data_IF_834015040933
#
_entry.id   IF_834015040933
#
_cell.length_a   1.000
_cell.length_b   1.000
_cell.length_c   1.000
_cell.angle_alpha   90.00
_cell.angle_beta   90.00
_cell.angle_gamma   90.00
#
_symmetry.space_group_name_H-M   'P 1'
#
loop_
_entity.id
_entity.type
_entity.pdbx_description
1 polymer ?
#
# COMPACT_ATOMS: atom_id res chain seq x y z
N UNK A 1 13.55 -5.52 37.10
CA UNK A 1 12.64 -4.50 36.56
C UNK A 1 12.91 -5.22 34.86
N UNK A 2 12.37 -5.96 34.40
CA UNK A 2 12.73 -6.81 32.89
C UNK A 2 12.15 -6.02 32.08
N UNK A 3 12.83 -5.25 31.86
CA UNK A 3 12.49 -4.49 30.31
C UNK A 3 12.83 -5.09 28.70
N UNK A 4 11.52 -5.71 28.72
CA UNK A 4 11.36 -6.46 27.00
C UNK A 4 12.37 -7.26 26.80
N UNK A 5 11.61 -8.97 27.75
CA UNK A 5 12.01 -10.41 26.93
C UNK A 5 11.25 -9.97 25.45
N UNK A 6 11.95 -9.71 24.01
CA UNK A 6 11.42 -9.90 22.71
C UNK A 6 11.10 -11.76 23.01
N UNK A 7 10.17 -11.92 22.71
CA UNK A 7 9.34 -13.60 22.64
C UNK A 7 10.22 -13.89 21.19
N UNK A 8 10.92 -14.88 21.48
CA UNK A 8 11.66 -15.91 20.23
C UNK A 8 10.31 -16.15 19.57
N UNK A 9 10.67 -16.04 18.34
CA UNK A 9 9.82 -15.37 17.31
C UNK A 9 9.29 -16.80 16.81
N UNK A 10 7.99 -17.21 17.13
CA UNK A 10 7.45 -18.65 16.82
C UNK A 10 6.91 -18.65 15.12
N UNK A 11 7.78 -17.93 14.23
CA UNK A 11 7.53 -17.30 12.55
C UNK A 11 8.71 -19.13 12.50
N UNK A 12 8.70 -19.82 12.82
CA UNK A 12 9.61 -20.98 12.81
C UNK A 12 8.69 -22.30 12.07
N UNK A 13 7.65 -21.94 12.45
CA UNK A 13 6.16 -22.80 12.67
C UNK A 13 5.90 -23.11 10.99
N UNK A 14 6.14 -22.37 10.00
CA UNK A 14 5.50 -22.11 8.66
C UNK A 14 6.02 -23.04 8.13
N UNK A 15 7.33 -23.22 8.01
CA UNK A 15 8.25 -24.05 7.25
C UNK A 15 8.65 -25.06 7.40
N UNK A 16 7.46 -26.26 7.57
CA UNK A 16 7.86 -27.61 8.15
C UNK A 16 7.15 -28.32 6.19
N UNK A 17 8.46 -28.27 6.19
CA UNK A 17 8.87 -30.00 4.72
C UNK A 17 9.78 -29.00 3.89
N UNK A 18 11.06 -29.88 4.11
CA UNK A 18 12.29 -29.59 3.68
C UNK A 18 12.74 -28.46 1.87
N UNK A 19 13.65 -28.28 3.24
CA UNK A 19 14.94 -27.95 1.99
C UNK A 19 15.18 -27.24 0.82
N UNK A 20 14.80 -25.77 1.05
CA UNK A 20 15.78 -25.45 0.27
C UNK A 20 16.32 -23.57 0.73
N UNK A 21 17.10 -23.27 1.34
CA UNK A 21 17.50 -22.15 1.83
C UNK A 21 17.21 -20.77 0.69
N UNK A 22 15.90 -20.11 0.46
CA UNK A 22 16.17 -19.27 -0.61
C UNK A 22 16.38 -18.03 0.43
N UNK A 23 17.84 -17.54 0.13
CA UNK A 23 18.80 -16.61 -0.10
C UNK A 23 17.78 -15.68 -0.84
N UNK A 24 16.58 -15.15 -0.03
CA UNK A 24 15.77 -13.70 -1.06
C UNK A 24 16.61 -12.47 -0.89
N UNK A 25 17.39 -12.04 -1.89
CA UNK A 25 18.37 -10.79 -1.53
C UNK A 25 17.69 -9.66 -1.45
N UNK A 26 17.92 -8.62 -0.50
CA UNK A 26 17.28 -7.18 0.18
C UNK A 26 17.22 -6.47 -1.28
N UNK A 27 15.87 -7.45 -2.17
CA UNK A 27 16.21 -6.44 -3.72
C UNK A 27 14.80 -5.46 -3.75
N UNK A 28 14.80 -3.95 -3.73
CA UNK A 28 13.33 -3.30 -3.77
C UNK A 28 12.58 -4.61 -4.24
N UNK A 29 11.44 -4.17 -3.84
CA UNK A 29 10.00 -5.54 -3.83
C UNK A 29 9.87 -4.58 -5.61
N UNK A 30 10.40 -5.72 -6.43
CA UNK A 30 10.03 -5.68 -7.91
C UNK A 30 8.82 -6.56 -7.62
N UNK A 31 7.47 -6.36 -7.63
CA UNK A 31 6.63 -7.21 -7.85
C UNK A 31 6.16 -7.56 -8.73
N UNK A 32 6.42 -8.99 -9.34
CA UNK A 32 5.71 -9.00 -10.63
C UNK A 32 5.52 -10.62 -10.31
N UNK A 33 5.85 -11.62 -9.43
CA UNK A 33 5.76 -13.19 -10.01
C UNK A 33 4.75 -13.59 -8.76
N UNK A 34 4.89 -13.44 -7.57
CA UNK A 34 4.20 -14.27 -6.49
C UNK A 34 2.55 -13.11 -6.00
N UNK A 35 2.12 -11.89 -7.00
CA UNK A 35 1.58 -11.33 -6.64
C UNK A 35 0.00 -11.23 -6.90
N UNK A 36 0.10 -12.42 -7.46
CA UNK A 36 -1.51 -12.72 -8.12
C UNK A 36 -2.90 -13.33 -7.08
N UNK A 37 -2.43 -13.72 -5.95
CA UNK A 37 -3.08 -13.77 -4.77
C UNK A 37 -3.49 -12.94 -4.10
N UNK A 38 -3.31 -11.53 -3.58
CA UNK A 38 -2.78 -10.65 -2.55
C UNK A 38 -2.96 -9.43 -3.28
N UNK A 39 -3.48 -9.64 -4.68
CA UNK A 39 -2.91 -8.14 -5.91
C UNK A 39 -4.02 -7.14 -5.21
N UNK A 40 -3.92 -6.20 -4.54
CA UNK A 40 -4.30 -4.95 -4.05
C UNK A 40 -4.57 -4.50 -5.48
N UNK A 41 -5.83 -4.70 -5.81
CA UNK A 41 -6.32 -3.46 -7.12
C UNK A 41 -5.34 -2.16 -7.24
N UNK A 42 -4.96 -1.83 -7.97
CA UNK A 42 -3.60 -0.95 -8.07
C UNK A 42 -4.46 0.54 -8.39
N UNK A 43 -5.60 0.40 -8.88
CA UNK A 43 -6.37 1.28 -9.24
C UNK A 43 -7.50 1.71 -7.98
N UNK A 44 -7.78 0.77 -6.81
CA UNK A 44 -8.16 0.95 -5.21
C UNK A 44 -8.24 2.32 -4.41
N UNK A 45 -8.84 2.82 -3.99
CA UNK A 45 -8.55 4.00 -2.96
C UNK A 45 -7.39 3.47 -2.09
N UNK A 46 -6.39 4.26 -1.45
CA UNK A 46 -5.45 3.54 -0.96
C UNK A 46 -6.28 3.95 0.94
N UNK A 47 -6.97 4.90 0.92
CA UNK A 47 -7.54 4.65 2.23
C UNK A 47 -8.35 3.37 2.39
N UNK A 48 -10.33 2.87 2.26
CA UNK A 48 -10.76 2.64 1.96
C UNK A 48 -10.49 0.90 1.76
N UNK A 49 -9.28 0.33 0.83
CA UNK A 49 -9.31 -0.02 -0.21
C UNK A 49 -10.27 -0.87 -0.71
N UNK A 50 -11.42 -0.30 -0.53
CA UNK A 50 -12.96 -1.04 -1.21
C UNK A 50 -13.34 -0.72 -2.48
N UNK A 51 -13.20 0.69 -2.90
CA UNK A 51 -13.27 1.55 -3.94
C UNK A 51 -12.66 1.82 -4.87
N UNK A 52 -13.06 1.89 -6.25
CA UNK A 52 -11.75 2.60 -7.39
C UNK A 52 -11.43 4.23 -6.50
N UNK A 53 -10.16 3.94 -6.60
CA UNK A 53 -9.44 5.74 -6.73
C UNK A 53 -10.09 5.92 -7.86
N UNK A 54 -10.71 7.51 -8.36
CA UNK A 54 -11.21 8.30 -8.92
C UNK A 54 -10.73 10.16 -9.10
N UNK A 55 -9.77 9.97 -7.75
CA UNK A 55 -9.39 11.71 -7.97
C UNK A 55 -7.52 11.97 -7.99
N UNK A 56 -7.13 12.60 -9.18
CA UNK A 56 -5.87 13.31 -8.98
C UNK A 56 -5.73 14.17 -8.55
N UNK A 57 -3.81 13.84 -7.59
CA UNK A 57 -3.97 15.42 -7.01
C UNK A 57 -3.14 16.22 -7.85
N UNK A 58 -3.23 17.59 -7.62
CA UNK A 58 -2.48 19.16 -8.85
C UNK A 58 -1.52 19.30 -7.22
N UNK A 59 -0.34 19.49 -7.83
CA UNK A 59 0.99 18.83 -9.32
C UNK A 59 1.06 17.69 -9.12
N UNK A 60 1.02 16.75 -8.02
CA UNK A 60 1.53 15.34 -8.19
C UNK A 60 1.01 14.38 -8.97
N UNK A 61 -0.18 14.69 -9.57
CA UNK A 61 -0.56 13.46 -10.79
C UNK A 61 -1.15 12.52 -10.00
N UNK A 62 -0.90 12.13 -8.51
CA UNK A 62 -1.26 10.62 -8.26
C UNK A 62 -2.93 11.00 -8.15
N UNK A 63 -3.44 9.39 -8.35
CA UNK A 63 -4.75 8.82 -8.68
C UNK A 63 -4.78 7.61 -7.54
N UNK A 64 -5.59 8.09 -6.44
CA UNK A 64 -5.11 7.45 -5.06
C UNK A 64 -6.48 7.64 -4.14
N UNK A 65 -7.86 8.48 -4.25
CA UNK A 65 -8.55 8.45 -3.27
C UNK A 65 -10.06 8.18 -4.18
N UNK A 66 -10.93 7.14 -3.93
CA UNK A 66 -12.04 7.44 -4.10
C UNK A 66 -13.36 8.61 -3.49
N UNK A 67 -14.35 8.78 -3.61
CA UNK A 67 -15.40 10.08 -3.57
C UNK A 67 -15.87 9.72 -2.15
N UNK A 68 -16.07 9.16 -1.28
CA UNK A 68 -15.74 8.57 0.19
C UNK A 68 -15.04 8.96 0.87
N UNK A 69 -13.97 8.94 0.88
CA UNK A 69 -12.70 9.20 1.17
C UNK A 69 -11.87 10.70 1.52
N UNK A 70 -11.91 11.45 0.40
CA UNK A 70 -11.79 12.89 -0.52
C UNK A 70 -11.90 13.60 0.77
N UNK A 71 -13.10 13.67 1.33
CA UNK A 71 -13.62 14.42 2.30
C UNK A 71 -12.91 14.26 3.95
N UNK A 72 -11.94 13.30 3.87
CA UNK A 72 -10.82 12.87 5.02
C UNK A 72 -10.13 13.69 5.06
N UNK A 73 -9.35 13.82 3.72
CA UNK A 73 -7.92 14.56 3.66
C UNK A 73 -7.82 16.22 4.02
N UNK A 74 -7.65 16.25 5.91
CA UNK A 74 -7.53 17.24 6.60
C UNK A 74 -6.05 18.02 6.26
N UNK A 75 -5.08 17.83 5.85
CA UNK A 75 -4.08 18.06 5.52
C UNK A 75 -3.43 18.33 4.50
N UNK A 76 -4.17 18.44 3.37
CA UNK A 76 -3.82 18.88 2.13
C UNK A 76 -3.00 18.09 1.39
N UNK A 77 -2.13 17.35 1.94
CA UNK A 77 -1.50 16.40 1.08
C UNK A 77 -1.63 15.36 0.09
N UNK A 78 -1.38 14.76 -0.49
CA UNK A 78 -1.15 13.69 -0.89
C UNK A 78 -0.78 12.78 -0.51
N UNK A 79 -1.66 11.04 -0.27
CA UNK A 79 -1.94 10.22 0.64
C UNK A 79 -0.27 9.30 0.06
N UNK A 80 0.43 9.46 -1.15
CA UNK A 80 1.08 8.60 -1.75
C UNK A 80 2.61 9.55 -1.87
N UNK A 81 2.95 10.55 -2.05
CA UNK A 81 4.10 11.31 -2.01
C UNK A 81 3.82 12.66 -0.77
N UNK A 82 2.95 12.51 -0.10
CA UNK A 82 2.85 14.12 0.79
C UNK A 82 3.41 14.93 0.57
N UNK A 83 3.05 15.56 -1.30
CA UNK A 83 2.84 17.00 -1.36
C UNK A 83 1.75 17.26 -1.67
N UNK A 84 1.86 18.85 -1.16
CA UNK A 84 0.87 19.88 -0.15
C UNK A 84 -0.15 19.54 -1.68
N UNK A 85 -1.37 19.80 -1.83
CA UNK A 85 -1.80 19.62 -3.81
C UNK A 85 -2.82 21.18 -3.53
N UNK A 86 -2.88 21.39 -4.44
CA UNK A 86 -3.93 22.89 -4.63
C UNK A 86 -5.10 22.55 -5.06
N UNK A 87 -6.08 21.68 -5.63
CA UNK A 87 -6.77 21.13 -6.08
C UNK A 87 -6.51 19.66 -6.09
N UNK A 88 -7.62 18.83 -6.27
CA UNK A 88 -8.14 17.35 -6.99
C UNK A 88 -9.21 17.36 -8.35
N UNK A 89 -9.01 16.92 -9.39
CA UNK A 89 -9.61 16.09 -10.09
C UNK A 89 -9.97 14.87 -10.34
N UNK A 90 -11.69 14.94 -10.72
CA UNK A 90 -11.96 13.53 -10.85
C UNK A 90 -12.10 13.05 -12.13
N UNK A 91 -11.42 12.30 -12.29
CA UNK A 91 -11.47 11.01 -13.73
C UNK A 91 -12.65 10.40 -14.04
N UNK A 92 -12.18 10.47 -15.38
CA UNK A 92 -13.37 9.27 -16.00
C UNK A 92 -13.12 8.51 -17.02
N UNK A 93 -13.36 6.88 -15.84
CA UNK A 93 -12.94 5.34 -16.40
C UNK A 93 -13.96 5.57 -17.53
N UNK A 94 -14.17 5.08 -18.75
CA UNK A 94 -14.54 4.35 -19.84
C UNK A 94 -14.68 2.89 -20.05
#
# INVERSE_FOLDING_TARGET
EDIFRVPDDDFSAIISSEDEQIDIPFHPVISTDLVTLYERNPSSCCICLSTDAIYVFVPCGHLCICNDCVGHLEDGKCPLCRETFSTYIRTIST
#
